data_IF_255500988118
#
_entry.id   IF_255500988118
#
_cell.length_a   1.000
_cell.length_b   1.000
_cell.length_c   1.000
_cell.angle_alpha   90.00
_cell.angle_beta   90.00
_cell.angle_gamma   90.00
#
_symmetry.space_group_name_H-M   'P 1'
#
loop_
_entity.id
_entity.type
_entity.pdbx_description
1 polymer ?
#
# COMPACT_ATOMS: atom_id res chain seq x y z
N UNK A 1 -14.06 -16.34 -30.12
CA UNK A 1 -13.27 -15.16 -29.55
C UNK A 1 -12.57 -15.81 -28.21
N UNK A 2 -11.31 -15.15 -28.07
CA UNK A 2 -10.16 -15.09 -27.30
C UNK A 2 -10.98 -13.92 -26.65
N UNK A 3 -11.22 -14.62 -25.19
CA UNK A 3 -11.23 -13.72 -24.14
C UNK A 3 -10.31 -12.95 -23.50
N UNK A 4 -10.63 -11.59 -23.03
CA UNK A 4 -9.40 -10.30 -22.93
C UNK A 4 -9.32 -10.28 -21.13
N UNK A 5 -8.46 -10.11 -20.55
CA UNK A 5 -8.51 -10.15 -19.27
C UNK A 5 -7.58 -9.10 -18.64
N UNK A 6 -7.78 -8.71 -17.10
CA UNK A 6 -6.89 -7.67 -17.07
C UNK A 6 -6.54 -7.45 -15.57
N UNK A 7 -5.46 -7.68 -15.16
CA UNK A 7 -4.96 -7.82 -13.97
C UNK A 7 -5.17 -6.06 -13.29
N UNK A 8 -5.70 -7.00 -11.80
CA UNK A 8 -6.21 -5.50 -10.82
C UNK A 8 -5.50 -5.58 -9.76
N UNK A 9 -5.02 -4.76 -9.03
CA UNK A 9 -3.93 -4.73 -8.21
C UNK A 9 -4.98 -3.60 -6.74
N UNK A 10 -5.13 -3.98 -5.72
CA UNK A 10 -5.86 -3.22 -5.03
C UNK A 10 -4.93 -3.54 -3.48
N UNK A 11 -4.58 -2.20 -2.71
CA UNK A 11 -4.60 -2.40 -1.18
C UNK A 11 -5.56 -1.79 -0.42
N UNK A 12 -6.24 -2.30 0.39
CA UNK A 12 -7.54 -1.63 1.14
C UNK A 12 -6.89 -0.75 2.59
N UNK A 13 -7.70 0.32 2.71
CA UNK A 13 -7.11 1.07 4.20
C UNK A 13 -7.20 0.24 5.14
N UNK A 14 -7.84 -0.83 5.70
CA UNK A 14 -7.92 -1.87 6.70
C UNK A 14 -6.73 -2.49 6.72
N UNK A 15 -5.98 -2.72 5.95
CA UNK A 15 -5.29 -3.80 5.57
C UNK A 15 -3.67 -3.28 5.83
N UNK A 16 -3.68 -1.94 5.18
CA UNK A 16 -2.64 -0.92 5.35
C UNK A 16 -2.51 -0.31 6.54
N UNK A 17 -4.01 -0.15 7.14
CA UNK A 17 -3.86 0.19 8.50
C UNK A 17 -3.03 -0.97 9.65
N UNK A 18 -3.57 -2.59 9.51
CA UNK A 18 -3.28 -3.17 10.67
C UNK A 18 -1.85 -3.82 10.38
N UNK A 19 -1.13 -3.55 8.92
CA UNK A 19 0.30 -3.89 8.63
C UNK A 19 0.85 -2.63 9.76
N UNK A 20 0.47 -1.41 9.46
CA UNK A 20 1.27 -0.28 10.11
C UNK A 20 1.06 -0.58 11.76
N UNK A 21 0.08 -1.42 11.97
CA UNK A 21 0.18 -1.56 13.55
C UNK A 21 0.92 -2.74 14.05
N UNK A 22 0.79 -3.32 13.03
CA UNK A 22 1.62 -4.81 13.33
C UNK A 22 2.85 -4.35 13.66
N UNK A 23 3.55 -3.69 12.65
CA UNK A 23 5.23 -3.16 12.44
C UNK A 23 5.27 -2.52 12.97
N UNK A 24 4.55 -1.75 13.80
CA UNK A 24 5.01 -0.40 14.70
C UNK A 24 5.13 0.80 13.76
N UNK A 25 4.62 0.82 13.10
CA UNK A 25 5.32 2.13 11.81
C UNK A 25 4.06 2.92 12.04
N UNK A 26 4.27 4.74 11.29
CA UNK A 26 3.47 5.40 10.99
C UNK A 26 3.56 6.35 12.65
N UNK A 27 4.42 5.70 13.29
CA UNK A 27 4.47 6.59 14.62
C UNK A 27 4.63 8.18 14.79
N UNK A 28 5.01 8.61 13.79
CA UNK A 28 5.21 10.27 13.46
C UNK A 28 4.46 10.89 12.47
N UNK A 29 3.51 9.95 12.11
CA UNK A 29 2.71 10.79 11.48
C UNK A 29 1.75 11.11 12.61
N UNK A 30 0.56 12.18 11.99
CA UNK A 30 -0.53 12.93 12.22
C UNK A 30 -1.70 12.33 11.90
N UNK A 31 -3.17 12.43 12.18
CA UNK A 31 -4.32 11.48 11.49
C UNK A 31 -4.77 12.17 10.12
N UNK A 32 -3.82 13.41 9.89
CA UNK A 32 -4.50 13.88 8.38
C UNK A 32 -2.94 13.06 7.38
N UNK A 33 -1.91 12.95 7.68
CA UNK A 33 -0.84 12.42 7.21
C UNK A 33 -1.30 10.57 6.93
N UNK A 34 -1.74 10.07 7.81
CA UNK A 34 -2.58 9.32 8.39
C UNK A 34 -3.61 8.56 7.19
N UNK A 35 -4.56 10.18 6.69
CA UNK A 35 -5.47 9.47 6.26
C UNK A 35 -5.47 9.21 4.54
N UNK A 36 -3.71 10.43 4.46
CA UNK A 36 -3.62 10.31 3.15
C UNK A 36 -2.99 8.90 2.47
N UNK A 37 -2.12 8.27 3.31
CA UNK A 37 -1.81 7.35 3.12
C UNK A 37 -2.65 6.27 2.94
N UNK A 38 -3.86 5.77 4.03
CA UNK A 38 -4.64 4.98 4.01
C UNK A 38 -5.54 4.89 2.35
N UNK A 39 -6.10 6.50 2.26
CA UNK A 39 -6.74 6.21 1.51
C UNK A 39 -6.35 7.08 0.25
N UNK A 40 -5.94 8.34 0.02
CA UNK A 40 -5.22 8.54 -1.61
C UNK A 40 -4.04 7.91 -1.87
N UNK A 41 -3.19 7.45 -1.09
CA UNK A 41 -2.41 6.56 -1.68
C UNK A 41 -2.46 5.44 -2.72
N UNK A 42 -3.64 4.42 -1.41
CA UNK A 42 -3.69 3.42 -1.28
C UNK A 42 -5.40 2.82 -1.66
N UNK A 43 -6.50 2.96 -0.90
CA UNK A 43 -7.39 2.44 -0.97
C UNK A 43 -8.15 3.21 -2.13
N UNK A 44 -8.17 4.41 -2.59
CA UNK A 44 -8.90 5.02 -3.81
C UNK A 44 -8.33 4.78 -5.08
N UNK A 45 -7.30 4.41 -5.43
CA UNK A 45 -5.99 3.80 -6.45
C UNK A 45 -7.22 2.76 -7.28
N UNK A 46 -7.32 3.16 -8.36
CA UNK A 46 -7.96 1.98 -9.06
C UNK A 46 -7.19 0.85 -9.57
N UNK A 47 -6.23 0.24 -9.44
CA UNK A 47 -4.98 -0.39 -9.52
C UNK A 47 -3.57 0.21 -9.12
N UNK A 48 -3.43 -0.47 -7.84
CA UNK A 48 -2.20 -0.69 -7.30
C UNK A 48 -0.72 -1.16 -8.11
N UNK A 49 0.06 0.33 -8.96
CA UNK A 49 1.70 -0.24 -10.06
C UNK A 49 2.74 -0.21 -8.63
N UNK A 50 3.96 -0.61 -9.41
CA UNK A 50 4.88 -0.41 -8.95
C UNK A 50 5.74 0.98 -8.06
N UNK A 51 5.29 2.17 -9.03
CA UNK A 51 5.59 3.45 -8.42
C UNK A 51 4.61 3.76 -6.85
N UNK A 52 3.23 3.37 -6.93
CA UNK A 52 2.71 3.24 -5.63
C UNK A 52 2.76 2.75 -4.31
N UNK A 53 3.64 1.81 -4.82
CA UNK A 53 3.71 0.79 -3.56
C UNK A 53 5.75 1.37 -3.20
N UNK A 54 6.37 1.65 -3.58
CA UNK A 54 7.21 2.83 -3.17
C UNK A 54 7.16 3.50 -2.69
N UNK A 55 6.04 4.88 -3.56
CA UNK A 55 4.76 5.89 -2.59
C UNK A 55 4.70 5.24 -1.10
N UNK A 56 4.09 4.30 -0.97
CA UNK A 56 3.23 4.02 -0.39
C UNK A 56 4.29 3.97 0.99
N UNK A 57 5.44 3.03 1.02
CA UNK A 57 6.47 2.87 1.38
C UNK A 57 7.18 3.93 1.73
N UNK A 58 7.98 5.25 0.96
CA UNK A 58 8.51 5.99 1.43
C UNK A 58 7.59 6.63 2.43
N UNK A 59 6.21 6.95 2.42
CA UNK A 59 5.78 7.43 3.69
C UNK A 59 5.71 7.02 4.13
N UNK A 60 5.42 5.50 4.77
CA UNK A 60 5.42 4.78 5.78
C UNK A 60 7.25 5.35 6.27
N UNK A 61 7.61 5.06 6.00
CA UNK A 61 9.18 5.07 6.24
C UNK A 61 9.50 6.48 6.70
N UNK A 62 9.08 7.96 6.26
CA UNK A 62 9.20 8.75 6.19
C UNK A 62 8.46 8.80 8.03
N UNK A 63 7.43 8.60 8.15
CA UNK A 63 6.15 9.12 9.51
C UNK A 63 6.48 7.33 10.38
N UNK A 64 7.72 6.94 10.13
CA UNK A 64 8.01 5.62 10.94
C UNK A 64 9.22 6.09 11.67
N UNK A 65 9.66 5.37 13.30
CA UNK A 65 11.24 5.17 13.93
C UNK A 65 11.82 3.90 13.12
N UNK A 66 12.10 3.41 12.86
CA UNK A 66 12.70 2.17 12.04
C UNK A 66 13.53 1.90 11.43
N UNK A 67 14.34 0.82 11.55
CA UNK A 67 16.19 0.77 10.76
C UNK A 67 15.81 -0.38 9.51
N UNK A 68 14.69 -0.56 9.49
CA UNK A 68 14.15 -1.00 7.91
C UNK A 68 14.35 -0.51 6.86
N UNK A 69 14.82 -1.04 5.46
CA UNK A 69 15.33 -0.06 4.17
C UNK A 69 13.79 -0.16 3.61
N UNK A 70 13.83 0.75 2.65
CA UNK A 70 12.74 0.69 1.96
C UNK A 70 12.16 -0.20 1.13
N UNK A 71 12.97 -1.48 0.75
CA UNK A 71 13.04 -2.40 -0.17
C UNK A 71 11.96 -3.66 1.05
N UNK A 72 11.86 -3.49 2.26
CA UNK A 72 11.85 -4.51 3.17
C UNK A 72 10.26 -3.91 3.13
N UNK A 73 10.09 -2.49 3.20
CA UNK A 73 8.78 -2.08 3.44
C UNK A 73 8.00 -1.86 1.89
N UNK A 74 8.90 -2.38 0.95
CA UNK A 74 7.73 -2.10 0.19
C UNK A 74 7.50 -4.14 -0.42
N UNK A 75 8.36 -4.70 0.60
CA UNK A 75 8.07 -6.23 0.17
C UNK A 75 6.35 -6.46 1.34
N UNK A 76 6.51 -5.61 2.24
CA UNK A 76 5.59 -6.13 3.06
C UNK A 76 4.14 -5.46 2.83
N UNK A 77 3.95 -4.12 1.93
CA UNK A 77 2.88 -3.30 0.92
C UNK A 77 2.58 -4.05 0.07
N UNK A 78 3.65 -5.05 -0.35
CA UNK A 78 3.20 -5.75 -2.01
C UNK A 78 2.24 -6.65 -1.60
N UNK A 79 2.96 -7.30 0.12
CA UNK A 79 2.24 -8.66 0.44
C UNK A 79 1.11 -8.69 0.51
N UNK A 80 0.13 -7.33 1.30
CA UNK A 80 -0.79 -7.27 1.45
C UNK A 80 -1.98 -6.78 0.40
N UNK A 81 -0.99 -6.73 -0.77
CA UNK A 81 -2.57 -6.71 -2.24
C UNK A 81 -2.57 -7.82 -2.79
N UNK A 82 -4.21 -7.19 -2.71
CA UNK A 82 -5.14 -8.09 -3.41
C UNK A 82 -5.02 -8.10 -4.97
N UNK A 83 -4.52 -8.87 -5.59
CA UNK A 83 -4.41 -9.34 -7.44
C UNK A 83 -5.33 -9.93 -7.29
N UNK A 84 -6.53 -9.67 -8.75
CA UNK A 84 -7.40 -10.26 -8.91
C UNK A 84 -7.27 -10.04 -10.76
N UNK A 85 -8.40 -10.81 -11.71
CA UNK A 85 -8.44 -10.64 -12.98
C UNK A 85 -9.69 -10.12 -13.20
N UNK A 86 -9.75 -9.93 -14.27
CA UNK A 86 -11.47 -9.26 -14.76
C UNK A 86 -11.45 -9.10 -15.96
N UNK A 87 -12.85 -9.78 -16.59
CA UNK A 87 -12.78 -10.03 -18.03
C UNK A 87 -12.99 -8.79 -19.10
N UNK A 88 -12.60 -8.21 -20.13
CA UNK A 88 -12.71 -7.02 -20.58
C UNK A 88 -13.73 -6.96 -21.86
#
# INVERSE_FOLDING_TARGET
>A
MKKEYKEIRKINANSLQSLCISKRWYTRGDNAAYNHLLYDLADDKENITTEDIVEIAQDIMEHSNTDQDLTSICFDVARIAATYFEEV
#
